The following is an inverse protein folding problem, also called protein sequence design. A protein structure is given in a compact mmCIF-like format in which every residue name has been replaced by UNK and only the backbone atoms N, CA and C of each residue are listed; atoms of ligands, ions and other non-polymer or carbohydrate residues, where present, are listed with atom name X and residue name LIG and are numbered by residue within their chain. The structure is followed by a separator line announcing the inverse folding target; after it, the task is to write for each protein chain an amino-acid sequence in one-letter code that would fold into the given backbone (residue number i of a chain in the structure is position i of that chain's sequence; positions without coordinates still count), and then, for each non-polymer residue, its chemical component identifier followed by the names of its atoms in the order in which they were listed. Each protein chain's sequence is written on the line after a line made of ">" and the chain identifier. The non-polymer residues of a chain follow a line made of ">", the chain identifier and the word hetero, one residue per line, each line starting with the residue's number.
data_IF_839863092380
#
_entry.id   IF_839863092380
#
_cell.length_a   1.000
_cell.length_b   1.000
_cell.length_c   1.000
_cell.angle_alpha   90.00
_cell.angle_beta   90.00
_cell.angle_gamma   90.00
#
_symmetry.space_group_name_H-M   'P 1'
#
loop_
_entity.id
_entity.type
_entity.pdbx_description
1 polymer ?
#
# COMPACT_ATOMS: atom_id res chain seq x y z
N UNK A 1 26.15 -4.56 12.30
CA UNK A 1 24.71 -3.74 11.29
C UNK A 1 24.89 -4.84 10.48
N UNK A 2 24.15 -5.96 10.19
CA UNK A 2 23.80 -6.53 9.00
C UNK A 2 24.56 -5.94 7.57
N UNK A 3 24.88 -7.09 7.08
CA UNK A 3 25.46 -6.08 5.62
C UNK A 3 24.02 -5.78 4.54
N UNK A 4 24.18 -5.01 3.59
CA UNK A 4 23.14 -5.17 2.57
C UNK A 4 22.41 -6.73 1.87
N UNK A 5 23.38 -7.39 1.64
CA UNK A 5 23.19 -8.79 0.89
C UNK A 5 22.68 -9.40 2.10
N UNK A 6 22.80 -9.50 3.18
CA UNK A 6 22.36 -10.38 4.62
C UNK A 6 20.52 -9.64 4.12
N UNK A 7 20.09 -8.36 4.12
CA UNK A 7 18.89 -7.90 4.65
C UNK A 7 18.26 -8.51 3.20
N UNK A 8 18.79 -8.24 2.07
CA UNK A 8 18.48 -8.59 0.70
C UNK A 8 18.02 -9.77 0.30
N UNK A 9 18.83 -11.03 1.20
CA UNK A 9 18.35 -12.73 1.42
C UNK A 9 17.23 -12.85 2.62
N UNK A 10 17.15 -11.78 3.40
CA UNK A 10 15.87 -12.01 4.52
C UNK A 10 15.02 -11.50 3.94
N UNK A 11 14.57 -10.69 3.05
CA UNK A 11 13.64 -9.95 2.37
C UNK A 11 13.28 -10.75 1.57
N UNK A 12 13.87 -11.79 0.64
CA UNK A 12 13.59 -12.93 -0.05
C UNK A 12 13.08 -14.01 0.40
N UNK A 13 13.69 -13.97 1.63
CA UNK A 13 12.93 -15.43 2.82
C UNK A 13 11.61 -15.30 3.24
N UNK A 14 11.83 -13.37 3.70
CA UNK A 14 10.27 -13.40 3.98
C UNK A 14 9.20 -13.63 2.76
N UNK A 15 9.66 -13.10 1.71
CA UNK A 15 8.73 -13.40 0.64
C UNK A 15 8.49 -14.96 0.38
N UNK A 16 9.11 -15.48 0.29
CA UNK A 16 9.05 -16.91 -0.42
C UNK A 16 8.13 -17.37 1.22
N UNK A 17 8.41 -17.65 1.96
CA UNK A 17 7.69 -17.87 3.33
C UNK A 17 6.18 -17.41 3.16
N UNK A 18 6.10 -16.07 3.07
CA UNK A 18 4.60 -16.03 2.87
C UNK A 18 4.06 -16.16 1.51
N UNK A 19 4.34 -16.19 0.58
CA UNK A 19 4.16 -17.13 -0.58
C UNK A 19 3.63 -18.62 -0.43
N UNK A 20 4.16 -19.25 0.50
CA UNK A 20 3.78 -20.61 1.10
C UNK A 20 2.39 -20.79 1.69
N UNK A 21 2.68 -19.48 2.62
CA UNK A 21 1.16 -19.38 3.44
C UNK A 21 0.04 -18.85 2.68
N UNK A 22 -0.02 -17.71 1.68
CA UNK A 22 -0.98 -16.94 1.32
C UNK A 22 -1.08 -17.47 -0.52
N UNK A 23 -0.14 -17.54 -0.96
CA UNK A 23 -0.24 -17.89 -2.45
C UNK A 23 0.91 -17.04 -2.97
N UNK A 24 0.98 -17.46 -3.99
CA UNK A 24 1.85 -16.84 -5.61
C UNK A 24 0.72 -15.77 -5.48
N UNK A 25 0.97 -14.27 -5.77
CA UNK A 25 -0.63 -13.30 -6.25
C UNK A 25 -0.13 -13.01 -7.63
N UNK A 26 -0.83 -13.35 -8.39
CA UNK A 26 -1.28 -13.54 -9.55
C UNK A 26 -1.94 -11.99 -9.78
N UNK A 27 -1.42 -11.04 -11.00
CA UNK A 27 -2.20 -9.64 -11.35
C UNK A 27 -3.90 -10.06 -11.34
N UNK A 28 -4.83 -10.09 -10.63
CA UNK A 28 -5.90 -10.11 -11.34
C UNK A 28 -6.25 -9.09 -12.29
N UNK A 29 -7.46 -8.85 -13.01
CA UNK A 29 -7.61 -7.90 -14.01
C UNK A 29 -7.40 -6.13 -13.21
N UNK A 30 -6.68 -5.94 -14.23
CA UNK A 30 -5.84 -4.12 -14.27
C UNK A 30 -7.50 -3.00 -14.42
N UNK A 31 -7.03 -2.46 -13.25
CA UNK A 31 -8.38 -1.42 -13.41
C UNK A 31 -7.44 -0.43 -14.89
N UNK A 32 -8.02 0.36 -15.29
CA UNK A 32 -6.93 1.36 -16.40
C UNK A 32 -6.53 2.36 -15.55
N UNK A 33 -5.69 3.00 -15.85
CA UNK A 33 -4.68 3.71 -14.67
C UNK A 33 -5.59 5.05 -14.23
N UNK A 34 -6.67 5.66 -14.51
CA UNK A 34 -7.36 6.46 -14.42
C UNK A 34 -8.46 5.97 -12.80
N UNK A 35 -8.97 5.05 -13.27
CA UNK A 35 -9.87 4.38 -12.47
C UNK A 35 -8.71 3.69 -11.18
N UNK A 36 -7.46 3.51 -11.37
CA UNK A 36 -6.75 2.72 -10.52
C UNK A 36 -6.40 4.33 -9.70
N UNK A 37 -6.39 5.01 -10.29
CA UNK A 37 -6.28 6.57 -8.96
C UNK A 37 -7.20 7.23 -8.48
N UNK A 38 -8.44 7.16 -9.22
CA UNK A 38 -9.82 7.46 -8.48
C UNK A 38 -9.89 6.08 -7.69
N UNK A 39 -9.68 4.98 -7.87
CA UNK A 39 -10.08 3.75 -6.18
C UNK A 39 -8.99 4.19 -5.46
N UNK A 40 -7.89 4.91 -5.50
CA UNK A 40 -6.69 4.37 -4.82
C UNK A 40 -7.01 5.90 -3.65
N UNK A 41 -7.68 7.08 -4.12
CA UNK A 41 -8.11 8.22 -3.73
C UNK A 41 -9.42 7.99 -2.40
N UNK A 42 -9.92 6.99 -3.10
CA UNK A 42 -11.58 6.37 -2.69
C UNK A 42 -10.72 5.85 -1.27
N UNK A 43 -10.15 5.01 -1.90
CA UNK A 43 -9.80 3.95 -0.19
C UNK A 43 -9.27 4.60 0.63
N UNK A 44 -8.69 6.14 0.63
CA UNK A 44 -7.96 6.66 1.36
C UNK A 44 -8.78 6.80 2.70
N UNK A 45 -8.26 6.28 4.06
CA UNK A 45 -9.00 5.81 5.49
C UNK A 45 -10.31 5.03 5.40
N UNK A 46 -10.34 4.59 4.67
CA UNK A 46 -11.55 3.42 4.30
C UNK A 46 -11.26 1.90 4.38
N UNK A 47 -12.11 0.99 4.49
CA UNK A 47 -11.84 -0.56 4.26
C UNK A 47 -12.07 -0.99 2.92
N UNK A 48 -11.62 -1.79 1.93
CA UNK A 48 -11.78 -2.47 1.09
C UNK A 48 -13.40 -2.74 0.48
N UNK A 49 -14.44 -3.14 1.33
CA UNK A 49 -15.95 -3.57 0.99
C UNK A 49 -16.37 -2.07 0.51
N UNK A 50 -16.19 -0.67 1.51
CA UNK A 50 -16.69 0.33 1.57
C UNK A 50 -16.54 1.23 0.44
N UNK A 51 -14.69 1.23 -0.19
CA UNK A 51 -13.73 1.39 -1.15
C UNK A 51 -14.94 1.31 -2.68
N UNK A 52 -15.21 -0.46 -2.83
CA UNK A 52 -15.73 -0.83 -3.93
C UNK A 52 -17.00 -0.56 -4.42
N UNK A 53 -18.17 -0.72 -3.54
CA UNK A 53 -19.55 0.21 -3.16
C UNK A 53 -19.23 2.13 -3.27
N UNK A 54 -18.15 2.62 -3.26
CA UNK A 54 -18.20 3.82 -3.36
C UNK A 54 -17.77 3.91 -4.94
N UNK A 55 -16.44 3.08 -5.54
CA UNK A 55 -16.36 3.26 -6.76
C UNK A 55 -17.35 2.88 -7.38
N UNK A 56 -17.85 1.50 -7.69
CA UNK A 56 -18.76 1.18 -8.18
C UNK A 56 -20.16 2.38 -8.27
N UNK A 57 -20.86 2.93 -7.31
CA UNK A 57 -21.68 4.12 -7.54
C UNK A 57 -21.13 5.22 -7.87
N UNK A 58 -19.82 5.70 -8.26
CA UNK A 58 -19.15 6.64 -9.02
C UNK A 58 -19.48 6.54 -10.47
N UNK A 59 -18.94 4.87 -10.75
CA UNK A 59 -19.25 4.45 -11.90
C UNK A 59 -19.99 3.96 -12.75
N UNK A 60 -21.02 3.60 -11.64
CA UNK A 60 -22.59 3.96 -12.36
C UNK A 60 -23.33 5.35 -12.44
N UNK A 61 -22.83 6.10 -11.12
CA UNK A 61 -23.08 7.34 -11.93
C UNK A 61 -22.67 8.10 -13.10
N UNK A 62 -21.45 8.13 -13.41
CA UNK A 62 -20.75 8.71 -14.41
C UNK A 62 -19.81 7.47 -14.94
N UNK A 63 -20.58 6.92 -16.23
CA UNK A 63 -19.91 6.03 -16.95
C UNK A 63 -18.43 6.37 -17.73
N UNK A 64 -18.50 8.03 -17.66
CA UNK A 64 -16.79 8.02 -18.64
C UNK A 64 -16.08 8.86 -17.70
N UNK A 65 -15.00 8.94 -17.38
CA UNK A 65 -14.23 9.99 -16.39
C UNK A 65 -14.66 11.31 -16.69
N UNK A 66 -14.66 11.85 -18.07
CA UNK A 66 -15.07 13.55 -18.75
C UNK A 66 -16.49 13.65 -18.23
N UNK A 67 -17.66 12.73 -18.06
CA UNK A 67 -18.89 12.70 -17.23
C UNK A 67 -18.29 13.46 -15.43
N UNK A 68 -17.18 12.26 -14.90
CA UNK A 68 -17.04 12.92 -13.54
C UNK A 68 -16.49 14.48 -13.17
N UNK A 69 -15.29 14.32 -14.62
CA UNK A 69 -14.68 15.95 -14.16
C UNK A 69 -15.57 17.03 -14.91
N UNK A 70 -16.55 16.76 -15.10
CA UNK A 70 -17.12 18.13 -15.88
C UNK A 70 -18.69 18.34 -14.97
N UNK A 71 -18.70 17.34 -13.91
CA UNK A 71 -20.07 17.13 -13.09
C UNK A 71 -19.96 18.12 -11.93
N UNK A 72 -20.97 18.98 -11.57
CA UNK A 72 -21.00 19.50 -10.08
C UNK A 72 -20.42 18.51 -9.20
N UNK A 73 -19.15 19.14 -8.54
CA UNK A 73 -18.55 18.65 -7.25
C UNK A 73 -19.45 17.49 -6.13
N UNK A 74 -20.59 18.33 -5.95
CA UNK A 74 -21.43 17.79 -4.91
C UNK A 74 -22.04 16.67 -5.85
N UNK A 75 -21.82 16.36 -6.80
CA UNK A 75 -22.22 15.03 -7.47
C UNK A 75 -21.36 13.81 -7.18
N UNK A 76 -20.20 14.32 -7.09
CA UNK A 76 -19.14 12.82 -6.95
C UNK A 76 -19.13 12.92 -5.41
N UNK A 77 -19.39 14.01 -4.50
CA UNK A 77 -19.05 13.64 -3.20
C UNK A 77 -20.11 12.77 -2.78
N UNK A 78 -21.67 12.81 -3.26
CA UNK A 78 -22.77 12.31 -3.43
C UNK A 78 -22.51 10.90 -3.57
N UNK A 79 -22.10 10.56 -4.56
CA UNK A 79 -21.46 8.83 -5.10
C UNK A 79 -20.37 8.34 -4.30
N UNK A 80 -19.32 8.86 -3.49
CA UNK A 80 -18.48 8.68 -2.96
C UNK A 80 -18.91 8.44 -1.68
N UNK A 81 -19.85 9.11 -0.67
CA UNK A 81 -20.22 9.07 0.73
C UNK A 81 -20.05 8.07 1.43
N UNK A 82 -20.39 6.73 1.00
CA UNK A 82 -20.19 5.27 1.85
C UNK A 82 -18.98 5.09 1.79
N UNK A 83 -17.85 6.02 1.66
CA UNK A 83 -16.18 5.97 1.34
C UNK A 83 -15.62 6.30 2.55
N UNK A 84 -16.22 7.43 3.07
CA UNK A 84 -16.46 8.64 4.38
C UNK A 84 -15.38 9.54 3.73
N UNK A 85 -15.27 10.72 4.49
CA UNK A 85 -14.72 11.99 4.04
C UNK A 85 -14.42 12.18 2.85
N UNK A 86 -15.88 12.23 2.30
CA UNK A 86 -16.40 12.44 0.78
C UNK A 86 -15.93 13.67 0.42
N UNK A 87 -16.85 14.31 1.44
CA UNK A 87 -16.49 16.14 1.19
C UNK A 87 -14.59 16.17 0.99
N UNK A 88 -13.35 15.73 1.54
CA UNK A 88 -12.39 16.07 0.52
C UNK A 88 -11.85 14.89 -0.50
N UNK A 89 -12.66 14.12 -0.40
CA UNK A 89 -11.82 13.07 -1.77
C UNK A 89 -12.95 13.61 -3.05
N UNK A 90 -13.95 13.86 -2.83
CA UNK A 90 -14.61 14.18 -4.22
C UNK A 90 -13.99 15.05 -5.19
N UNK A 91 -13.44 16.60 -3.99
CA UNK A 91 -12.79 17.81 -4.79
C UNK A 91 -11.75 17.06 -5.51
N UNK A 92 -10.90 16.31 -4.64
CA UNK A 92 -9.35 15.69 -5.18
C UNK A 92 -9.14 14.92 -6.26
N UNK A 93 -10.59 13.87 -6.46
CA UNK A 93 -11.07 13.31 -7.69
C UNK A 93 -11.07 14.16 -9.11
N UNK A 94 -12.05 15.29 -8.28
CA UNK A 94 -12.31 15.92 -10.30
C UNK A 94 -11.33 17.43 -10.13
N UNK A 95 -9.94 17.41 -9.26
CA UNK A 95 -8.90 18.18 -9.42
C UNK A 95 -7.62 17.28 -9.99
N UNK A 96 -7.93 15.88 -9.77
CA UNK A 96 -6.97 14.92 -10.53
C UNK A 96 -7.14 14.80 -11.84
N UNK A 97 -8.54 14.47 -12.33
CA UNK A 97 -9.27 14.49 -13.69
C UNK A 97 -9.21 15.72 -14.27
N UNK A 98 -9.12 16.61 -13.83
CA UNK A 98 -8.96 18.16 -14.67
C UNK A 98 -8.18 18.66 -14.88
N UNK A 99 -7.00 18.08 -13.63
CA UNK A 99 -5.55 18.40 -14.00
C UNK A 99 -5.14 17.54 -15.27
N UNK A 100 -5.26 16.09 -15.68
CA UNK A 100 -4.83 15.65 -15.91
C UNK A 100 -5.20 16.04 -17.63
N UNK A 101 -6.82 16.07 -17.68
CA UNK A 101 -7.09 16.82 -19.04
C UNK A 101 -6.69 17.87 -19.51
N UNK A 102 -6.21 18.86 -18.80
CA UNK A 102 -5.68 20.05 -19.20
C UNK A 102 -3.87 20.16 -19.33
N UNK A 103 -3.56 19.42 -18.74
CA UNK A 103 -2.27 18.92 -19.08
C UNK A 103 -1.44 17.93 -20.38
N UNK A 104 -2.39 16.97 -20.49
CA UNK A 104 -2.25 16.20 -21.52
C UNK A 104 -3.43 16.37 -22.61
N UNK A 105 -4.39 16.87 -22.86
CA UNK A 105 -5.46 16.88 -24.04
C UNK A 105 -5.96 16.20 -23.79
N UNK A 106 -5.98 14.47 -22.94
CA UNK A 106 -7.19 13.72 -22.97
C UNK A 106 -6.88 13.00 -21.36
N UNK A 107 -7.97 11.95 -21.21
CA UNK A 107 -7.85 11.86 -19.76
C UNK A 107 -6.79 10.13 -19.85
N UNK A 108 -5.56 10.22 -19.98
CA UNK A 108 -4.90 9.03 -19.90
C UNK A 108 -3.77 9.36 -19.21
N UNK A 109 -3.49 8.26 -18.44
CA UNK A 109 -1.96 7.99 -17.35
C UNK A 109 -0.97 7.32 -18.60
N UNK A 110 -1.70 6.88 -19.35
CA UNK A 110 -0.69 5.82 -20.39
C UNK A 110 1.14 6.39 -20.52
N UNK A 111 0.76 7.80 -20.97
CA UNK A 111 2.19 8.94 -20.92
C UNK A 111 3.26 8.41 -20.06
N UNK A 112 2.56 7.96 -19.16
CA UNK A 112 3.91 7.77 -17.65
C UNK A 112 5.00 6.69 -17.86
N UNK A 113 4.04 5.59 -18.73
CA UNK A 113 5.19 4.19 -19.03
C UNK A 113 6.12 5.12 -19.96
N UNK A 114 6.32 6.24 -20.46
CA UNK A 114 7.89 7.21 -21.63
C UNK A 114 8.37 7.31 -20.61
N UNK A 115 7.82 7.51 -18.62
CA UNK A 115 8.93 8.63 -18.17
C UNK A 115 9.41 7.01 -17.44
N UNK A 116 10.60 7.86 -16.76
CA UNK A 116 11.31 7.31 -15.43
C UNK A 116 10.37 7.03 -14.56
N UNK A 117 10.43 5.95 -13.29
CA UNK A 117 9.60 5.80 -12.34
C UNK A 117 9.52 6.89 -11.17
N UNK A 118 10.63 7.52 -11.33
CA UNK A 118 10.55 8.95 -10.20
C UNK A 118 10.03 10.19 -11.06
N UNK A 119 9.87 10.07 -12.29
CA UNK A 119 9.70 11.40 -13.20
C UNK A 119 8.10 11.03 -12.74
N UNK A 120 7.59 9.72 -13.32
CA UNK A 120 6.19 9.29 -12.86
C UNK A 120 5.76 9.91 -11.71
N UNK A 121 6.68 9.48 -10.72
CA UNK A 121 6.14 10.16 -9.39
C UNK A 121 5.74 10.95 -9.07
N UNK A 122 6.76 11.73 -8.84
CA UNK A 122 6.82 13.27 -9.01
C UNK A 122 5.58 13.85 -10.09
N UNK A 123 5.10 13.70 -11.19
CA UNK A 123 4.33 14.23 -11.84
C UNK A 123 3.02 13.90 -11.33
N UNK A 124 2.73 12.66 -10.62
CA UNK A 124 1.29 12.24 -9.56
C UNK A 124 1.09 12.95 -8.68
N UNK A 125 2.34 12.69 -7.61
CA UNK A 125 2.45 13.47 -6.25
C UNK A 125 1.93 15.13 -6.68
N UNK A 126 2.14 15.67 -7.66
CA UNK A 126 2.00 17.17 -8.08
C UNK A 126 -0.05 17.15 -7.60
N UNK A 127 -0.42 16.30 -7.93
CA UNK A 127 -1.82 16.59 -7.76
C UNK A 127 -2.47 16.05 -6.11
N UNK A 128 -3.02 17.67 -5.60
CA UNK A 128 -3.41 17.62 -4.63
C UNK A 128 -4.06 15.84 -3.98
N UNK A 129 -4.02 15.80 -2.80
CA UNK A 129 -4.26 14.28 -2.64
C UNK A 129 -3.36 12.96 -2.78
N UNK A 130 -2.46 13.22 -3.69
CA UNK A 130 -1.71 11.94 -4.13
C UNK A 130 -0.45 12.04 -3.47
N UNK A 131 -0.63 11.35 -2.73
CA UNK A 131 0.88 10.65 -2.09
C UNK A 131 1.59 9.89 -2.79
N UNK A 132 2.93 9.36 -1.94
CA UNK A 132 3.90 8.50 -2.05
C UNK A 132 3.09 7.12 -2.37
N UNK A 133 2.66 7.02 -1.67
CA UNK A 133 1.75 5.62 -1.45
C UNK A 133 0.97 5.26 -2.85
N UNK A 134 0.01 6.56 -3.16
CA UNK A 134 -1.44 6.65 -4.24
C UNK A 134 -0.82 6.56 -5.53
N UNK A 135 0.77 7.34 -5.85
CA UNK A 135 1.37 7.35 -6.70
C UNK A 135 2.22 5.57 -7.13
N UNK A 136 3.08 5.39 -6.26
CA UNK A 136 3.52 3.64 -6.28
C UNK A 136 2.53 3.05 -6.38
N UNK A 137 1.15 2.86 -5.89
CA UNK A 137 -0.06 2.04 -6.55
C UNK A 137 -0.37 2.00 -8.23
N UNK A 138 -0.78 3.45 -8.58
CA UNK A 138 -1.09 3.63 -9.63
C UNK A 138 0.08 3.41 -10.24
N UNK A 139 1.13 2.94 -10.57
CA UNK A 139 2.25 3.01 -10.58
C UNK A 139 2.73 1.26 -10.88
N UNK A 140 2.61 0.68 -10.48
CA UNK A 140 3.02 -0.97 -10.38
C UNK A 140 1.35 -1.52 -10.38
N UNK A 141 0.44 -0.88 -10.38
CA UNK A 141 -0.97 -1.79 -10.53
C UNK A 141 -1.63 -2.17 -11.79
N UNK A 142 -1.38 -0.32 -12.28
CA UNK A 142 -1.88 0.06 -13.54
C UNK A 142 -0.96 0.10 -14.80
N UNK A 143 0.01 0.27 -14.15
CA UNK A 143 0.79 0.77 -15.25
C UNK A 143 2.34 -0.08 -15.40
N UNK A 144 2.10 -1.06 -14.49
CA UNK A 144 3.47 -2.17 -14.73
C UNK A 144 4.66 -1.67 -14.35
N UNK A 145 4.62 -0.77 -13.89
CA UNK A 145 6.06 0.35 -13.53
C UNK A 145 6.57 -0.09 -11.91
N UNK A 146 7.90 -0.33 -11.90
CA UNK A 146 8.64 -0.59 -10.36
C UNK A 146 8.56 0.41 -9.60
N UNK A 147 7.21 0.77 -9.02
CA UNK A 147 7.45 1.37 -7.79
C UNK A 147 6.69 0.88 -6.46
N UNK A 148 6.91 0.79 -5.66
CA UNK A 148 6.57 -0.20 -4.34
C UNK A 148 6.17 0.62 -3.73
N UNK A 149 4.86 0.08 -3.25
CA UNK A 149 3.48 1.03 -2.36
C UNK A 149 3.70 1.09 -0.67
N UNK A 150 3.94 1.38 -0.11
CA UNK A 150 4.16 1.83 1.70
C UNK A 150 3.27 1.81 2.35
N UNK A 151 1.98 1.18 2.80
CA UNK A 151 0.95 1.32 4.11
C UNK A 151 1.21 1.62 4.97
N UNK A 152 0.24 1.41 5.78
CA UNK A 152 0.63 1.13 7.77
C UNK A 152 1.11 -0.65 7.65
N UNK A 153 0.41 -1.73 7.40
CA UNK A 153 0.50 -2.81 7.56
C UNK A 153 1.99 -2.84 7.01
N UNK A 154 2.72 -2.51 5.78
CA UNK A 154 3.97 -3.09 5.09
C UNK A 154 5.10 -2.00 5.69
N UNK A 155 4.73 -0.69 6.70
CA UNK A 155 5.65 -0.12 7.00
C UNK A 155 5.64 -0.69 9.06
N UNK A 156 4.77 -1.02 9.04
CA UNK A 156 4.71 -1.89 10.48
C UNK A 156 5.31 -3.55 10.69
N UNK A 157 5.17 -4.65 9.50
CA UNK A 157 5.55 -5.60 9.12
C UNK A 157 7.14 -5.47 9.10
N UNK A 158 7.41 -4.56 8.14
CA UNK A 158 9.29 -4.41 7.43
C UNK A 158 10.14 -4.15 8.76
N UNK A 159 9.24 -2.82 9.48
CA UNK A 159 9.84 -2.34 10.44
C UNK A 159 10.24 -3.38 11.66
N UNK A 160 9.07 -4.64 11.71
CA UNK A 160 9.26 -5.38 12.71
C UNK A 160 10.04 -6.30 12.69
N UNK A 161 9.79 -6.41 11.13
CA UNK A 161 11.05 -7.94 10.44
C UNK A 161 12.51 -7.78 10.59
N UNK A 162 12.38 -6.03 10.82
CA UNK A 162 14.29 -4.99 10.87
C UNK A 162 14.77 -5.06 9.36
N UNK A 163 13.82 -5.26 8.34
CA UNK A 163 14.15 -4.91 6.77
C UNK A 163 14.18 -3.08 6.86
N UNK A 164 14.23 -2.76 7.46
CA UNK A 164 13.83 -1.09 7.19
C UNK A 164 14.15 -0.91 8.56
N UNK A 165 14.94 0.64 9.52
CA UNK A 165 14.96 0.80 10.45
C UNK A 165 14.05 0.98 10.78
N UNK A 166 14.35 1.09 12.36
CA UNK A 166 12.94 0.97 13.52
C UNK A 166 12.51 2.59 13.46
N UNK A 167 13.25 3.87 13.17
CA UNK A 167 13.04 4.89 13.14
C UNK A 167 12.43 5.83 11.65
N UNK A 168 12.58 4.57 10.77
CA UNK A 168 11.90 5.13 9.37
C UNK A 168 10.73 5.73 9.12
N UNK A 169 11.13 6.76 8.35
CA UNK A 169 9.39 7.63 8.54
C UNK A 169 8.71 6.46 6.85
N UNK A 170 7.38 6.55 7.00
CA UNK A 170 6.35 5.74 5.68
C UNK A 170 7.17 6.28 4.77
N UNK A 171 7.41 7.94 4.38
CA UNK A 171 8.47 8.05 3.01
C UNK A 171 9.38 7.29 2.55
N UNK A 172 10.03 7.54 3.78
CA UNK A 172 11.80 6.79 2.90
C UNK A 172 11.66 5.62 3.10
N UNK A 173 10.71 4.92 3.76
CA UNK A 173 10.41 3.27 3.70
C UNK A 173 10.23 3.13 2.27
N UNK A 174 9.68 3.43 1.03
CA UNK A 174 9.78 3.57 -0.16
C UNK A 174 10.87 3.47 -0.56
N UNK A 175 11.99 4.10 -0.69
CA UNK A 175 13.05 4.02 -1.02
C UNK A 175 13.59 3.21 -0.83
N UNK A 176 14.06 2.74 0.86
CA UNK A 176 14.21 1.88 1.27
C UNK A 176 13.79 0.63 1.13
N UNK A 177 12.40 -0.08 0.61
CA UNK A 177 11.90 -1.26 0.27
C UNK A 177 11.93 -1.58 -1.38
N UNK A 178 12.36 -0.47 -1.86
CA UNK A 178 12.62 -0.15 -3.73
C UNK A 178 14.15 -0.83 -3.52
N UNK A 179 15.04 -0.13 -2.78
CA UNK A 179 16.56 -0.81 -2.85
C UNK A 179 16.61 -2.08 -2.36
N UNK A 180 15.88 -2.57 -1.71
CA UNK A 180 16.28 -3.80 -0.92
C UNK A 180 15.55 -5.19 -1.56
N UNK A 181 14.07 -4.96 -2.25
CA UNK A 181 13.55 -5.99 -3.00
C UNK A 181 13.64 -5.75 -4.64
N UNK A 182 13.97 -6.79 -5.30
CA UNK A 182 14.03 -7.04 -6.45
C UNK A 182 12.37 -6.87 -7.12
N UNK A 183 12.38 -5.71 -8.39
CA UNK A 183 11.43 -5.51 -8.88
C UNK A 183 10.04 -6.21 -9.13
N UNK A 184 10.46 -7.47 -9.43
CA UNK A 184 9.79 -8.55 -9.89
C UNK A 184 8.59 -8.85 -8.46
N UNK A 185 9.09 -8.93 -7.21
CA UNK A 185 8.81 -9.31 -6.20
C UNK A 185 7.47 -8.19 -6.03
N UNK A 186 7.71 -7.31 -6.01
CA UNK A 186 7.23 -5.83 -5.81
C UNK A 186 5.64 -6.25 -5.30
N UNK A 187 4.65 -6.42 -6.33
CA UNK A 187 3.37 -6.94 -6.64
C UNK A 187 2.89 -8.25 -5.33
N UNK A 188 3.75 -9.22 -5.09
CA UNK A 188 3.16 -10.11 -4.53
C UNK A 188 3.94 -9.53 -2.88
N UNK A 189 5.03 -9.16 -2.82
CA UNK A 189 5.34 -8.97 -1.70
C UNK A 189 4.65 -7.79 -1.16
N UNK A 190 3.97 -7.13 -1.74
CA UNK A 190 2.97 -5.95 -1.15
C UNK A 190 1.70 -6.60 -0.40
N UNK A 191 1.04 -7.50 -1.37
CA UNK A 191 -0.15 -8.07 -1.01
C UNK A 191 -0.02 -9.07 -0.05
N UNK A 192 1.13 -10.28 0.02
CA UNK A 192 0.82 -11.00 0.58
C UNK A 192 1.61 -10.37 2.23
N UNK A 193 2.02 -9.18 2.05
CA UNK A 193 2.73 -8.45 3.79
C UNK A 193 1.24 -7.60 4.59
N UNK A 194 0.93 -7.09 3.63
CA UNK A 194 -0.62 -6.52 3.82
C UNK A 194 -1.36 -7.56 4.54
N UNK A 195 -1.18 -8.70 3.75
CA UNK A 195 -2.16 -9.98 4.79
C UNK A 195 -1.73 -10.85 5.83
N UNK A 196 -0.38 -10.55 5.81
CA UNK A 196 0.32 -10.95 7.30
C UNK A 196 0.01 -9.97 8.06
N UNK A 197 -0.12 -8.56 7.82
CA UNK A 197 -0.22 -7.20 8.72
C UNK A 197 -1.61 -7.33 9.25
N UNK A 198 -2.71 -7.81 8.27
CA UNK A 198 -4.18 -8.06 9.22
C UNK A 198 -4.71 -9.14 9.78
N UNK A 199 -3.62 -10.53 9.16
CA UNK A 199 -4.24 -11.76 9.75
C UNK A 199 -3.36 -12.20 11.05
N UNK A 200 -1.72 -11.95 10.90
CA UNK A 200 -0.95 -12.43 11.78
C UNK A 200 -0.64 -11.38 12.59
N UNK A 201 0.18 -10.08 11.59
CA UNK A 201 1.20 -9.12 12.56
C UNK A 201 0.52 -7.60 12.89
N UNK A 202 -0.99 -8.17 13.87
CA UNK A 202 -1.46 -6.73 14.19
C UNK A 202 -1.25 -6.06 14.65
N UNK A 203 -1.53 -4.87 15.03
CA UNK A 203 -0.78 -3.73 15.63
C UNK A 203 -0.93 -3.60 17.02
N UNK A 204 -1.59 -3.69 17.68
CA UNK A 204 -1.67 -4.16 19.25
C UNK A 204 -1.41 -5.65 19.97
N UNK A 205 -1.75 -6.59 19.23
CA UNK A 205 -1.79 -8.33 19.48
C UNK A 205 -1.39 -9.00 18.49
N UNK A 206 -0.07 -9.00 17.66
CA UNK A 206 0.41 -9.48 16.94
C UNK A 206 0.60 -10.98 17.55
N UNK A 207 -0.09 -12.16 16.51
CA UNK A 207 0.12 -13.66 16.85
C UNK A 207 0.61 -14.27 16.71
N UNK A 208 2.10 -13.83 17.64
CA UNK A 208 3.19 -14.30 16.72
C UNK A 208 3.56 -16.00 17.26
N UNK A 209 2.95 -16.69 17.91
CA UNK A 209 3.19 -17.78 18.09
C UNK A 209 2.87 -18.45 17.22
N UNK A 210 1.83 -17.85 15.99
CA UNK A 210 1.44 -18.44 14.88
C UNK A 210 2.30 -17.80 13.44
N UNK A 211 2.85 -16.99 13.75
CA UNK A 211 3.86 -16.20 13.08
C UNK A 211 5.07 -17.21 12.28
N UNK A 212 4.95 -17.56 11.15
CA UNK A 212 5.84 -18.41 9.91
C UNK A 212 6.91 -17.21 10.05
N UNK A 213 6.95 -16.16 10.23
CA UNK A 213 8.55 -14.92 9.89
C UNK A 213 9.29 -14.98 11.65
N UNK A 214 8.78 -15.76 12.64
CA UNK A 214 8.83 -15.36 13.97
C UNK A 214 10.36 -15.82 14.19
N UNK A 215 10.83 -16.33 13.25
CA UNK A 215 12.97 -16.44 13.87
C UNK A 215 13.31 -15.31 12.97
N UNK A 216 13.00 -15.05 12.15
CA UNK A 216 13.44 -13.99 10.82
C UNK A 216 13.32 -12.58 11.39
N UNK A 217 12.27 -12.42 12.78
CA UNK A 217 11.65 -11.01 13.35
C UNK A 217 12.42 -10.43 14.49
N UNK A 218 13.11 -9.12 13.96
CA UNK A 218 13.70 -8.68 15.07
C UNK A 218 12.82 -8.24 16.14
N UNK A 219 11.90 -7.91 15.87
CA UNK A 219 10.38 -7.20 17.17
C UNK A 219 10.42 -8.86 18.08
N UNK A 220 9.96 -9.68 17.28
CA UNK A 220 10.16 -10.92 18.38
C UNK A 220 10.94 -11.42 19.52
N UNK A 221 12.44 -10.83 18.46
CA UNK A 221 13.53 -11.53 19.21
C UNK A 221 13.75 -10.47 20.53
N UNK A 222 13.53 -9.18 20.41
CA UNK A 222 14.21 -8.22 21.06
C UNK A 222 13.14 -8.12 22.13
N UNK A 223 11.86 -7.69 22.15
CA UNK A 223 10.69 -7.43 22.68
C UNK A 223 9.57 -8.70 23.07
N UNK A 224 9.22 -9.05 22.12
CA UNK A 224 8.01 -10.35 22.36
C UNK A 224 8.74 -11.53 23.20
N UNK A 225 9.76 -12.10 23.42
CA UNK A 225 10.55 -13.15 24.17
C UNK A 225 10.92 -12.57 24.71
N UNK A 226 11.86 -12.00 25.60
CA UNK A 226 11.86 -11.08 26.19
C UNK A 226 10.88 -10.94 27.39
N UNK A 227 9.46 -10.19 27.15
CA UNK A 227 8.51 -10.10 28.02
C UNK A 227 7.67 -11.53 28.23
N UNK A 228 7.83 -12.78 27.21
CA UNK A 228 7.23 -13.72 27.76
C UNK A 228 8.12 -14.91 28.81
N UNK A 229 9.30 -14.55 28.94
CA UNK A 229 10.10 -15.45 29.71
C UNK A 229 10.01 -14.64 30.85
N UNK A 230 10.36 -13.55 30.98
CA UNK A 230 9.93 -12.53 32.54
C UNK A 230 8.38 -12.96 33.20
N UNK A 231 7.37 -13.29 32.43
CA UNK A 231 6.13 -13.77 32.62
C UNK A 231 6.39 -14.88 33.45
N UNK A 232 6.81 -15.56 32.84
CA UNK A 232 7.11 -17.45 33.48
C UNK A 232 7.74 -17.01 34.36
N UNK A 233 8.90 -16.58 34.72
CA UNK A 233 9.52 -16.54 35.75
C UNK A 233 9.00 -15.83 36.79
N UNK A 234 7.77 -14.50 36.83
CA UNK A 234 7.69 -14.10 37.94
C UNK A 234 6.08 -15.30 38.45
N UNK A 235 5.17 -16.46 37.64
CA UNK A 235 4.58 -16.83 37.25
C UNK A 235 4.60 -18.05 38.28
N UNK A 236 6.55 -18.14 37.90
CA UNK A 236 7.14 -19.82 38.58
C UNK A 236 7.34 -19.20 40.68
N UNK A 237 7.84 -17.88 40.44
CA UNK A 237 7.57 -17.59 41.95
C UNK A 237 6.42 -17.31 42.94
N UNK A 238 4.99 -17.15 42.21
CA UNK A 238 4.07 -16.98 42.90
C UNK A 238 3.71 -18.68 43.60
N UNK A 239 4.18 -19.43 42.75
CA UNK A 239 3.96 -21.18 43.26
C UNK A 239 4.72 -21.63 44.61
#
# INVERSE_FOLDING_TARGET
>A
MQTSACLEEKALEVHRRLIQVFGEQHRKRHLDPISQLVSTIISQNTNDVLRDKAFDSLRHRFPTWEQARDAPVEQIIAAIQTAGLSQQKGPRIQQALRRIATERGELSLDFLREMSVEEAKKWLTASKGVGPKTAAIVLLFALDMPAFPVDTHIHRVTRRLGLIPSRASREKAHDLLEALLPPETYYGFHLNVIQHGREVCEARRPRCELCVLRDLCDYYRDVVQPMAEAATLAAERQT
#
